data_IF_039593138667
#
_entry.id   IF_039593138667
#
_cell.length_a   1.000
_cell.length_b   1.000
_cell.length_c   1.000
_cell.angle_alpha   90.00
_cell.angle_beta   90.00
_cell.angle_gamma   90.00
#
_symmetry.space_group_name_H-M   'P 1'
#
loop_
_entity.id
_entity.type
_entity.pdbx_description
1 polymer ?
#
# COMPACT_ATOMS: atom_id res chain seq x y z
N UNK A 1 -28.14 18.50 11.21
CA UNK A 1 -28.08 17.42 10.46
C UNK A 1 -26.40 16.87 10.29
N UNK A 2 -26.78 14.87 10.82
CA UNK A 2 -25.84 14.40 10.45
C UNK A 2 -25.59 14.09 8.84
N UNK A 3 -24.57 14.37 8.55
CA UNK A 3 -24.39 14.27 7.05
C UNK A 3 -23.67 12.73 7.56
N UNK A 4 -24.54 11.75 7.15
CA UNK A 4 -23.86 10.08 7.33
C UNK A 4 -22.96 9.96 5.97
N UNK A 5 -21.91 10.23 6.20
CA UNK A 5 -20.53 9.82 5.66
C UNK A 5 -20.80 8.94 4.59
N UNK A 6 -21.11 8.92 3.73
CA UNK A 6 -21.29 8.18 2.21
C UNK A 6 -20.19 7.98 1.07
N UNK A 7 -18.90 8.28 1.84
CA UNK A 7 -17.97 8.27 0.77
C UNK A 7 -17.51 6.99 -0.07
N UNK A 8 -17.72 6.13 0.68
CA UNK A 8 -17.46 4.84 0.61
C UNK A 8 -18.18 4.29 -0.26
N UNK A 9 -19.78 4.52 -0.51
CA UNK A 9 -21.19 4.18 -0.47
C UNK A 9 -20.52 5.12 -2.03
N UNK A 10 -20.31 6.00 -2.32
CA UNK A 10 -19.81 7.13 -3.69
C UNK A 10 -18.81 6.50 -4.36
N UNK A 11 -17.81 6.17 -3.59
CA UNK A 11 -16.46 5.22 -4.53
C UNK A 11 -16.85 4.03 -5.17
N UNK A 12 -17.47 3.29 -4.05
CA UNK A 12 -17.96 1.70 -4.64
C UNK A 12 -18.93 1.96 -5.76
N UNK A 13 -19.54 3.06 -6.49
CA UNK A 13 -20.01 3.02 -7.32
C UNK A 13 -19.72 3.31 -8.80
N UNK A 14 -17.46 3.75 -8.57
CA UNK A 14 -17.28 3.49 -9.48
C UNK A 14 -17.08 1.99 -9.86
N UNK A 15 -16.91 1.60 -11.64
CA UNK A 15 -16.75 0.53 -12.14
C UNK A 15 -15.01 0.13 -11.59
N UNK A 16 -14.81 -1.11 -11.07
CA UNK A 16 -13.59 -1.28 -10.53
C UNK A 16 -12.58 -1.18 -11.47
N UNK A 17 -13.18 -1.88 -12.93
CA UNK A 17 -12.32 -1.54 -14.27
C UNK A 17 -11.55 -0.10 -14.76
N UNK A 18 -12.31 0.84 -13.98
CA UNK A 18 -12.44 2.58 -14.45
C UNK A 18 -11.51 3.43 -13.24
N UNK A 19 -11.04 2.36 -12.38
CA UNK A 19 -11.24 2.87 -10.88
C UNK A 19 -9.85 2.74 -10.89
N UNK A 20 -9.06 4.30 -11.32
CA UNK A 20 -7.85 4.11 -11.61
C UNK A 20 -6.63 4.49 -10.09
N UNK A 21 -7.40 4.94 -8.98
CA UNK A 21 -6.69 5.11 -7.72
C UNK A 21 -6.66 3.91 -6.61
N UNK A 22 -7.90 2.55 -7.11
CA UNK A 22 -7.55 1.51 -6.77
C UNK A 22 -8.19 1.61 -5.21
N UNK A 23 -9.57 2.70 -5.59
CA UNK A 23 -10.39 2.62 -4.08
C UNK A 23 -11.49 2.31 -3.46
N UNK A 24 -11.88 1.39 -4.90
CA UNK A 24 -13.23 0.74 -4.60
C UNK A 24 -12.37 -0.41 -3.86
N UNK A 25 -13.81 -1.03 -2.66
CA UNK A 25 -13.58 -2.19 -1.94
C UNK A 25 -12.93 -3.13 -2.56
N UNK A 26 -13.81 -3.62 -4.19
CA UNK A 26 -12.82 -4.41 -4.57
C UNK A 26 -11.59 -4.44 -4.97
N UNK A 27 -11.16 -3.36 -5.49
CA UNK A 27 -10.11 -3.45 -5.80
C UNK A 27 -8.81 -3.26 -4.93
N UNK A 28 -9.15 -2.51 -3.67
CA UNK A 28 -9.11 -2.20 -2.24
C UNK A 28 -8.37 -3.55 -2.14
N UNK A 29 -9.55 -4.63 -2.15
CA UNK A 29 -9.32 -5.84 -1.26
C UNK A 29 -8.59 -6.69 -2.28
N UNK A 30 -8.15 -6.95 -3.43
CA UNK A 30 -7.42 -7.25 -4.51
C UNK A 30 -6.05 -6.60 -4.21
N UNK A 31 -5.76 -5.74 -3.95
CA UNK A 31 -4.69 -5.69 -3.55
C UNK A 31 -4.48 -5.63 -1.91
N UNK A 32 -4.91 -6.09 -1.12
CA UNK A 32 -4.86 -7.15 0.83
C UNK A 32 -4.24 -7.72 0.34
N UNK A 33 -4.74 -8.56 -0.78
CA UNK A 33 -5.09 -10.17 -0.69
C UNK A 33 -3.46 -10.68 -1.52
N UNK A 34 -3.03 -9.54 -2.67
CA UNK A 34 -1.75 -9.59 -3.75
C UNK A 34 -0.86 -9.02 -3.35
N UNK A 35 -0.78 -8.10 -2.71
CA UNK A 35 0.00 -6.91 -2.64
C UNK A 35 0.70 -6.21 -3.99
N UNK A 36 0.15 -7.15 -5.29
CA UNK A 36 0.18 -6.73 -6.84
C UNK A 36 -1.46 -6.92 -7.34
N UNK A 37 -1.66 -5.85 -6.93
CA UNK A 37 -3.11 -5.85 -8.18
C UNK A 37 -2.45 -5.20 -9.07
N UNK A 38 -3.74 -5.86 -10.64
CA UNK A 38 -3.09 -5.26 -11.71
C UNK A 38 -3.48 -3.64 -11.62
N UNK A 39 -3.87 -2.79 -10.97
CA UNK A 39 -4.39 -1.59 -10.59
C UNK A 39 -3.48 -1.43 -8.84
N UNK A 40 -2.37 -1.15 -9.17
CA UNK A 40 -1.39 -0.36 -7.60
C UNK A 40 -2.08 1.08 -7.55
N UNK A 41 -2.48 1.13 -5.70
CA UNK A 41 -2.66 2.68 -6.08
C UNK A 41 -1.44 3.43 -6.29
N UNK A 42 -1.94 4.73 -7.06
CA UNK A 42 -0.64 5.16 -7.74
C UNK A 42 0.47 6.11 -6.53
N UNK A 43 0.40 6.12 -5.57
CA UNK A 43 1.23 6.79 -4.29
C UNK A 43 2.23 5.42 -4.02
N UNK A 44 1.99 4.15 -3.86
CA UNK A 44 2.56 2.74 -4.20
C UNK A 44 3.21 2.92 -5.34
N UNK A 45 2.57 3.07 -5.92
CA UNK A 45 3.78 2.63 -7.56
C UNK A 45 4.37 3.74 -7.11
N UNK A 46 4.46 4.95 -7.21
CA UNK A 46 5.50 6.07 -7.13
C UNK A 46 6.59 5.58 -6.20
N UNK A 47 6.69 4.93 -5.15
CA UNK A 47 7.12 4.67 -4.20
C UNK A 47 8.03 3.25 -4.40
N UNK A 48 7.59 1.95 -5.53
CA UNK A 48 8.34 1.62 -5.65
C UNK A 48 9.33 1.90 -7.15
N UNK A 49 8.73 2.69 -7.98
CA UNK A 49 9.54 2.80 -8.83
C UNK A 49 10.82 4.08 -8.26
N UNK A 50 10.36 4.42 -6.90
CA UNK A 50 11.57 4.97 -6.54
C UNK A 50 12.79 4.26 -5.45
N UNK A 51 12.20 2.89 -5.19
CA UNK A 51 12.80 2.01 -4.60
C UNK A 51 13.51 1.10 -5.56
N UNK A 52 12.86 1.33 -6.76
CA UNK A 52 14.06 0.66 -7.98
C UNK A 52 14.55 1.09 -8.32
N UNK A 53 14.83 2.86 -8.68
CA UNK A 53 16.03 3.03 -8.99
C UNK A 53 17.10 3.52 -7.88
N UNK A 54 16.78 3.32 -6.53
CA UNK A 54 17.65 3.55 -5.59
C UNK A 54 18.52 2.52 -5.54
N UNK A 55 17.88 1.16 -6.55
CA UNK A 55 18.80 -0.20 -6.75
C UNK A 55 19.18 -0.54 -5.35
N UNK A 56 19.11 -0.62 -3.98
CA UNK A 56 19.30 -1.38 -3.12
C UNK A 56 18.37 -2.86 -2.24
N UNK A 57 18.55 -3.79 -2.16
CA UNK A 57 17.71 -4.31 -1.41
C UNK A 57 17.12 -4.35 -0.30
N UNK A 58 15.61 -4.56 -0.23
CA UNK A 58 14.77 -4.49 1.09
C UNK A 58 14.90 -5.50 1.72
N UNK A 59 14.71 -6.61 1.21
CA UNK A 59 14.91 -7.90 1.95
C UNK A 59 15.78 -8.08 3.42
N UNK A 60 15.06 -8.71 4.09
CA UNK A 60 15.50 -8.62 5.19
C UNK A 60 16.09 -7.18 6.58
N UNK A 61 15.22 -6.27 5.53
CA UNK A 61 15.79 -4.92 6.56
C UNK A 61 15.02 -4.70 7.25
N UNK A 62 15.00 -3.48 8.02
CA UNK A 62 14.14 -2.82 8.96
C UNK A 62 13.35 -1.76 7.88
N UNK A 63 12.47 -1.57 8.02
CA UNK A 63 11.61 -0.63 7.43
C UNK A 63 10.37 0.28 8.24
N UNK A 64 10.32 1.35 8.56
CA UNK A 64 9.29 2.23 9.33
C UNK A 64 8.33 2.69 8.57
N UNK A 65 7.19 2.58 8.60
CA UNK A 65 6.14 3.35 7.79
C UNK A 65 5.45 4.16 8.34
N UNK A 66 5.57 5.99 8.08
CA UNK A 66 4.80 6.94 9.79
C UNK A 66 3.33 7.07 8.79
N UNK A 67 2.17 6.20 8.99
CA UNK A 67 0.88 6.52 8.84
C UNK A 67 0.39 5.48 8.71
N UNK A 68 -1.02 5.17 8.54
CA UNK A 68 -1.63 4.09 8.44
C UNK A 68 -2.84 4.10 7.67
N UNK A 69 -2.80 5.11 6.86
CA UNK A 69 -4.02 5.90 6.27
C UNK A 69 -4.24 4.46 5.16
N UNK A 70 -5.74 4.21 4.66
CA UNK A 70 -6.81 3.25 4.03
C UNK A 70 -5.51 3.44 2.27
N UNK A 71 -5.42 4.80 1.80
CA UNK A 71 -5.08 4.47 0.57
C UNK A 71 -2.91 4.60 0.62
N UNK A 72 -2.48 4.89 2.04
CA UNK A 72 -1.36 4.86 1.44
C UNK A 72 -0.24 4.05 2.41
N UNK A 73 -0.33 4.49 4.12
CA UNK A 73 0.63 4.01 5.06
C UNK A 73 0.25 2.20 4.72
N UNK A 74 -0.93 1.78 4.95
CA UNK A 74 -1.27 0.36 5.14
C UNK A 74 -0.94 -0.25 3.82
N UNK A 75 -1.52 -0.04 2.60
CA UNK A 75 -0.92 -0.58 1.12
C UNK A 75 0.56 -0.70 1.16
N UNK A 76 1.17 0.70 1.53
CA UNK A 76 2.64 0.96 1.68
C UNK A 76 3.32 -0.65 2.23
N UNK A 77 2.50 -0.79 3.57
CA UNK A 77 3.45 -1.54 4.67
C UNK A 77 3.45 -2.95 3.93
N UNK A 78 2.06 -3.33 3.18
CA UNK A 78 1.68 -4.47 2.72
C UNK A 78 2.53 -4.44 1.84
N UNK A 79 2.68 -4.09 0.64
CA UNK A 79 3.73 -4.25 -0.28
C UNK A 79 5.39 -4.69 -0.31
N UNK A 80 5.54 -3.61 0.89
CA UNK A 80 6.92 -4.04 1.40
C UNK A 80 7.00 -5.26 2.49
N UNK A 81 6.24 -5.42 2.83
CA UNK A 81 6.67 -6.82 3.81
C UNK A 81 6.17 -8.00 3.19
N UNK A 82 5.83 -8.04 1.94
CA UNK A 82 5.42 -9.39 1.10
C UNK A 82 6.76 -10.23 0.66
N UNK A 83 6.50 -11.35 0.80
CA UNK A 83 7.86 -12.52 0.57
C UNK A 83 8.51 -12.03 -1.04
N UNK A 84 9.98 -12.32 -0.95
CA UNK A 84 10.17 -12.24 -1.89
C UNK A 84 10.43 -13.42 -2.98
N UNK A 85 11.08 -13.45 -4.44
CA UNK A 85 10.67 -14.61 -4.98
C UNK A 85 11.63 -14.35 -6.09
N UNK A 86 12.59 -13.38 -6.61
CA UNK A 86 13.53 -12.85 -7.56
C UNK A 86 13.99 -11.58 -6.84
N UNK A 87 15.32 -11.11 -7.76
CA UNK A 87 16.36 -10.26 -7.54
C UNK A 87 15.48 -8.57 -7.43
N UNK A 88 14.82 -8.60 -8.63
CA UNK A 88 13.75 -7.55 -8.49
C UNK A 88 12.80 -7.18 -7.82
N UNK A 89 12.20 -8.27 -7.14
CA UNK A 89 11.02 -7.87 -6.08
C UNK A 89 12.11 -7.42 -4.76
N UNK A 90 13.22 -8.05 -4.56
CA UNK A 90 13.69 -7.94 -3.20
C UNK A 90 14.06 -6.51 -3.18
N UNK A 91 14.10 -5.72 -3.98
CA UNK A 91 14.13 -4.16 -4.22
C UNK A 91 13.11 -3.31 -4.00
N UNK A 92 11.73 -3.98 -3.51
CA UNK A 92 10.76 -3.38 -3.62
C UNK A 92 9.99 -3.85 -2.35
N UNK A 93 10.25 -5.13 -2.18
CA UNK A 93 9.77 -6.28 -1.02
C UNK A 93 10.61 -6.96 -0.21
N UNK A 94 10.43 -7.59 0.99
CA UNK A 94 10.69 -8.51 1.88
C UNK A 94 11.61 -7.79 2.88
N UNK A 95 10.67 -6.75 3.08
CA UNK A 95 11.24 -5.61 4.55
C UNK A 95 10.53 -6.27 5.70
N UNK A 96 11.32 -6.34 7.00
CA UNK A 96 10.70 -6.40 8.08
C UNK A 96 9.88 -4.58 8.42
N UNK A 97 8.69 -4.72 8.24
CA UNK A 97 7.84 -3.75 8.55
C UNK A 97 7.11 -2.75 9.95
N UNK A 98 7.38 -2.17 10.53
CA UNK A 98 7.04 -1.47 11.74
C UNK A 98 6.06 -0.02 11.16
N UNK A 99 5.05 -0.63 11.62
CA UNK A 99 3.69 0.76 11.00
C UNK A 99 4.20 1.63 12.51
N UNK A 100 4.12 3.21 12.15
CA UNK A 100 3.78 4.15 13.04
C UNK A 100 2.54 5.07 13.00
N UNK A 101 2.06 5.76 14.01
CA UNK A 101 0.61 6.51 13.72
C UNK A 101 0.79 7.68 15.03
N UNK A 102 -0.22 8.24 14.47
CA UNK A 102 -0.71 9.48 15.75
C UNK A 102 -0.33 9.29 17.27
N UNK A 103 -0.84 7.69 17.67
CA UNK A 103 -1.12 7.23 19.09
C UNK A 103 0.33 6.19 18.65
N UNK A 104 1.51 6.24 18.05
CA UNK A 104 2.52 5.81 18.95
C UNK A 104 3.46 6.31 19.73
N UNK A 105 3.84 5.44 20.79
CA UNK A 105 4.76 6.02 21.91
C UNK A 105 6.10 6.02 21.67
N UNK A 106 7.08 6.65 21.83
CA UNK A 106 8.38 6.39 22.11
C UNK A 106 8.47 5.87 23.51
N UNK A 107 8.58 4.19 23.72
CA UNK A 107 9.21 3.79 25.41
C UNK A 107 10.77 3.92 24.99
#
# INVERSE_FOLDING_TARGET
>A
LHLVDRTEEFIDTIRSNKDVDGHTTSNYNSYRQTSIPPITIPVVAAVREILLEINEPLQGKDVVVIGRSKYVGTPLALMLSQATTDSKSSLISGATVTICHRDTHLN
#
